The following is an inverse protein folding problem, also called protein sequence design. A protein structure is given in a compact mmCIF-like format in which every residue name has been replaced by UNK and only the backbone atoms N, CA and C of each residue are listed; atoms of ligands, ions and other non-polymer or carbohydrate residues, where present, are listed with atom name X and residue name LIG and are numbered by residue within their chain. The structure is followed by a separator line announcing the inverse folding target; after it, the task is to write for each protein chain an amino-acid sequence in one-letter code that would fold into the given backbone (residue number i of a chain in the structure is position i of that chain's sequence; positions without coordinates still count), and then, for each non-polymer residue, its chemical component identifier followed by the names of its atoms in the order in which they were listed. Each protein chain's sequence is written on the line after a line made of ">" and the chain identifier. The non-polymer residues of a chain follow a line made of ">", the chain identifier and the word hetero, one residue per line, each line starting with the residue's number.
data_IF_223671112726
#
_entry.id   IF_223671112726
#
_cell.length_a   1.000
_cell.length_b   1.000
_cell.length_c   1.000
_cell.angle_alpha   90.00
_cell.angle_beta   90.00
_cell.angle_gamma   90.00
#
_symmetry.space_group_name_H-M   'P 1'
#
loop_
_entity.id
_entity.type
_entity.pdbx_description
1 polymer ?
#
# COMPACT_ATOMS: atom_id res chain seq x y z
N UNK A 1 -19.09 2.49 13.46
CA UNK A 1 -19.38 1.39 12.47
C UNK A 1 -19.51 1.57 11.17
N UNK A 2 -19.94 2.90 11.05
CA UNK A 2 -20.52 3.14 9.56
C UNK A 2 -19.76 3.17 8.86
N UNK A 3 -18.06 4.25 9.00
CA UNK A 3 -17.21 4.81 8.23
C UNK A 3 -16.78 3.41 7.84
N UNK A 4 -15.97 2.87 8.82
CA UNK A 4 -15.65 1.85 8.71
C UNK A 4 -16.02 0.73 7.53
N UNK A 5 -17.12 0.54 7.38
CA UNK A 5 -18.12 -0.48 6.51
C UNK A 5 -18.29 0.59 5.68
N UNK A 6 -18.47 1.78 5.02
CA UNK A 6 -18.52 2.61 3.75
C UNK A 6 -16.54 2.90 3.50
N UNK A 7 -15.80 3.08 4.45
CA UNK A 7 -14.59 2.69 3.22
C UNK A 7 -14.10 1.38 2.75
N UNK A 8 -14.59 0.37 3.72
CA UNK A 8 -14.80 -0.92 3.29
C UNK A 8 -15.31 -1.31 1.87
N UNK A 9 -16.42 -0.73 1.30
CA UNK A 9 -17.08 -1.10 0.34
C UNK A 9 -16.37 -0.28 -0.93
N UNK A 10 -15.98 0.97 -0.27
CA UNK A 10 -15.44 1.55 -1.08
C UNK A 10 -13.85 0.98 -1.97
N UNK A 11 -13.18 -0.12 -1.14
CA UNK A 11 -12.13 -0.83 -1.10
C UNK A 11 -12.20 -1.73 -2.05
N UNK A 12 -13.97 -2.06 -1.68
CA UNK A 12 -14.19 -3.91 -2.35
C UNK A 12 -14.51 -3.31 -3.82
N UNK A 13 -15.05 -1.95 -4.11
CA UNK A 13 -15.69 -1.81 -5.37
C UNK A 13 -13.88 -1.27 -6.15
N UNK A 14 -12.97 -1.20 -5.66
CA UNK A 14 -11.84 -1.00 -6.14
C UNK A 14 -11.02 -1.59 -6.74
N UNK A 15 -10.97 -2.98 -5.56
CA UNK A 15 -9.96 -4.41 -5.91
C UNK A 15 -11.03 -5.23 -7.01
N UNK A 16 -12.14 -4.91 -6.95
CA UNK A 16 -13.12 -5.64 -8.18
C UNK A 16 -13.27 -5.18 -9.43
N UNK A 17 -11.96 -3.83 -9.64
CA UNK A 17 -12.44 -2.56 -11.06
C UNK A 17 -13.68 -2.52 -11.06
N UNK A 18 -14.63 -2.47 -9.79
CA UNK A 18 -15.61 -1.47 -10.69
C UNK A 18 -16.09 -0.07 -10.18
N UNK A 19 -14.54 0.54 -10.00
CA UNK A 19 -14.76 2.19 -9.73
C UNK A 19 -13.38 2.17 -10.04
N UNK A 20 -12.91 3.68 -10.29
CA UNK A 20 -11.87 4.07 -10.91
C UNK A 20 -10.95 3.97 -10.25
N UNK A 21 -9.94 3.45 -10.11
CA UNK A 21 -8.84 3.51 -9.15
C UNK A 21 -7.85 4.46 -9.15
N UNK A 22 -7.58 5.33 -10.25
CA UNK A 22 -6.99 6.45 -10.85
C UNK A 22 -5.51 5.31 -10.60
N UNK A 23 -4.71 6.18 -9.75
CA UNK A 23 -3.32 5.41 -9.91
C UNK A 23 -2.80 4.24 -8.67
N UNK A 24 -3.70 4.15 -8.03
CA UNK A 24 -3.66 2.77 -7.32
C UNK A 24 -3.58 1.54 -7.93
N UNK A 25 -2.44 1.00 -7.60
CA UNK A 25 -1.82 -0.35 -8.18
C UNK A 25 -2.75 -1.58 -7.06
N UNK A 26 -3.90 -2.39 -7.87
CA UNK A 26 -4.39 -2.76 -6.85
C UNK A 26 -4.02 -4.48 -7.25
N UNK A 27 -2.46 -4.72 -7.52
CA UNK A 27 -2.40 -6.24 -8.16
C UNK A 27 -2.50 -6.45 -6.30
N UNK A 28 -2.65 -8.09 -6.17
CA UNK A 28 -3.21 -8.74 -5.02
C UNK A 28 -2.67 -9.92 -5.78
N UNK A 29 -2.28 -10.84 -4.12
CA UNK A 29 -2.37 -12.53 -4.38
C UNK A 29 -3.50 -13.11 -4.02
N UNK A 30 -4.15 -13.15 -3.02
CA UNK A 30 -5.14 -13.17 -1.85
C UNK A 30 -7.17 -12.46 -2.09
N UNK A 31 -7.12 -11.81 -2.84
CA UNK A 31 -8.46 -11.08 -3.29
C UNK A 31 -8.65 -12.29 -4.15
N UNK A 32 -9.58 -12.85 -3.76
CA UNK A 32 -10.64 -14.16 -4.31
C UNK A 32 -11.34 -13.04 -5.64
N UNK A 33 -11.22 -13.73 -6.79
CA UNK A 33 -11.95 -13.03 -8.18
C UNK A 33 -11.84 -11.56 -8.32
N UNK A 34 -10.87 -11.27 -7.83
CA UNK A 34 -10.14 -9.59 -7.80
C UNK A 34 -9.89 -9.79 -9.51
N UNK A 35 -9.43 -9.11 -10.26
CA UNK A 35 -9.07 -8.96 -11.83
C UNK A 35 -7.50 -8.49 -11.74
N UNK A 36 -7.28 -8.25 -10.56
CA UNK A 36 -6.05 -7.93 -10.12
C UNK A 36 -4.97 -9.04 -9.51
N UNK A 37 -6.01 -9.81 -9.69
CA UNK A 37 -4.82 -11.36 -9.21
C UNK A 37 -3.70 -11.42 -9.72
N UNK A 38 -2.68 -11.96 -9.10
CA UNK A 38 -1.29 -11.99 -9.71
C UNK A 38 -1.02 -13.53 -9.36
N UNK A 39 0.30 -13.87 -10.11
CA UNK A 39 0.44 -15.57 -9.95
C UNK A 39 1.80 -15.07 -8.55
N UNK A 40 2.14 -16.29 -8.02
CA UNK A 40 3.33 -16.17 -6.83
C UNK A 40 4.19 -15.40 -7.58
N UNK A 41 5.07 -16.33 -9.08
CA UNK A 41 6.07 -16.04 -9.90
C UNK A 41 6.24 -14.66 -10.14
N UNK A 42 5.13 -13.95 -10.37
CA UNK A 42 5.32 -12.24 -10.61
C UNK A 42 5.46 -11.38 -9.14
N UNK A 43 4.53 -12.18 -8.20
CA UNK A 43 5.11 -11.47 -7.39
C UNK A 43 6.63 -11.47 -6.55
N UNK A 44 7.00 -12.77 -6.57
CA UNK A 44 8.80 -13.20 -6.36
C UNK A 44 9.25 -12.31 -7.04
N UNK A 45 9.36 -12.41 -8.53
CA UNK A 45 9.83 -11.45 -9.19
C UNK A 45 9.95 -9.72 -9.04
N UNK A 46 9.14 -9.11 -8.21
CA UNK A 46 8.83 -8.15 -8.10
C UNK A 46 9.64 -7.65 -6.76
N UNK A 47 9.72 -8.52 -5.88
CA UNK A 47 10.44 -8.67 -4.72
C UNK A 47 11.97 -9.04 -4.80
N UNK A 48 12.46 -9.88 -5.87
CA UNK A 48 13.75 -10.22 -5.85
C UNK A 48 14.16 -9.00 -7.32
N UNK A 49 13.92 -8.11 -7.52
CA UNK A 49 13.91 -6.75 -7.93
C UNK A 49 14.58 -5.76 -7.40
N UNK A 50 13.93 -5.77 -5.85
CA UNK A 50 14.05 -4.88 -4.85
C UNK A 50 15.63 -5.09 -4.35
N UNK A 51 16.40 -4.54 -3.41
CA UNK A 51 18.00 -4.51 -3.09
C UNK A 51 17.80 -5.59 -2.24
N UNK A 52 18.94 -6.21 -1.48
CA UNK A 52 19.37 -6.66 -0.59
C UNK A 52 18.42 -6.40 0.36
N UNK A 53 18.08 -6.64 1.33
CA UNK A 53 17.83 -6.44 2.72
C UNK A 53 19.42 -5.71 3.53
N UNK A 54 19.39 -4.34 4.07
CA UNK A 54 20.57 -3.49 4.37
C UNK A 54 20.55 -3.60 5.62
N UNK A 55 21.74 -2.89 6.09
CA UNK A 55 21.52 -1.62 7.68
C UNK A 55 20.51 -0.43 7.26
N UNK A 56 19.89 -0.47 8.27
CA UNK A 56 19.00 1.03 8.36
C UNK A 56 20.00 2.11 8.33
N UNK A 57 19.74 3.42 7.03
CA UNK A 57 20.64 4.40 7.05
C UNK A 57 20.31 5.14 8.55
N UNK A 58 21.20 5.99 8.59
CA UNK A 58 21.48 6.54 10.25
C UNK A 58 20.48 7.92 10.02
N UNK A 59 19.23 8.55 11.32
CA UNK A 59 18.73 9.59 10.44
C UNK A 59 19.04 10.46 10.79
N UNK A 60 18.52 11.76 9.86
CA UNK A 60 18.88 12.68 9.30
C UNK A 60 19.21 13.60 11.16
N UNK A 61 19.62 14.63 11.81
CA UNK A 61 19.64 15.09 12.89
C UNK A 61 18.33 16.25 13.10
N UNK A 62 17.84 16.49 11.76
CA UNK A 62 16.86 16.99 12.27
C UNK A 62 15.19 16.65 12.42
N UNK A 63 15.24 15.40 13.13
CA UNK A 63 14.19 14.33 13.67
C UNK A 63 14.15 14.70 15.04
N UNK A 64 15.51 15.24 15.43
CA UNK A 64 15.21 15.35 17.07
C UNK A 64 14.67 16.93 17.12
N UNK A 65 14.25 17.53 16.15
CA UNK A 65 14.02 19.25 16.47
C UNK A 65 12.83 19.56 17.43
N UNK A 66 12.79 20.20 18.18
CA UNK A 66 10.89 20.89 18.41
C UNK A 66 10.84 22.16 17.51
N UNK A 67 9.49 21.61 17.96
CA UNK A 67 8.83 22.67 16.87
C UNK A 67 7.20 23.26 18.21
N UNK A 68 7.68 24.31 18.55
CA UNK A 68 6.85 24.95 19.65
C UNK A 68 5.57 25.86 18.82
N UNK A 69 4.63 25.48 18.78
CA UNK A 69 3.15 25.97 18.45
C UNK A 69 2.61 27.38 19.10
N UNK A 70 2.69 28.88 18.38
CA UNK A 70 2.14 29.99 19.02
C UNK A 70 0.97 29.81 19.92
N UNK A 71 0.82 29.99 20.96
CA UNK A 71 -0.63 30.47 21.62
C UNK A 71 -1.82 31.30 20.59
#
# INVERSE_FOLDING_TARGET
>A
MEVIRSTHEHWRALVQKQDNGGEINCKNLSVCESPFKCSEEETSAVVKSAPECGKADSLPADVDKWYFLPK
#
